data_IF_674658351583
#
_entry.id   IF_674658351583
#
_cell.length_a   1.000
_cell.length_b   1.000
_cell.length_c   1.000
_cell.angle_alpha   90.00
_cell.angle_beta   90.00
_cell.angle_gamma   90.00
#
_symmetry.space_group_name_H-M   'P 1'
#
loop_
_entity.id
_entity.type
_entity.pdbx_description
1 polymer ?
#
# COMPACT_ATOMS: atom_id res chain seq x y z
N UNK A 1 13.27 -29.43 5.94
CA UNK A 1 12.45 -29.06 7.18
C UNK A 1 12.33 -27.83 6.61
N UNK A 2 13.21 -26.68 7.08
CA UNK A 2 13.42 -25.43 7.21
C UNK A 2 12.65 -24.44 6.30
N UNK A 3 12.99 -25.13 4.47
CA UNK A 3 12.86 -24.64 3.31
C UNK A 3 10.81 -25.11 3.45
N UNK A 4 10.50 -25.84 3.60
CA UNK A 4 8.98 -26.29 4.16
C UNK A 4 8.03 -25.12 4.98
N UNK A 5 8.98 -24.51 6.19
CA UNK A 5 8.23 -23.33 6.55
C UNK A 5 8.04 -22.39 6.48
N UNK A 6 9.38 -21.90 5.65
CA UNK A 6 9.75 -20.68 5.27
C UNK A 6 8.28 -20.46 3.35
N UNK A 7 8.38 -21.69 3.20
CA UNK A 7 6.96 -21.67 2.19
C UNK A 7 5.96 -21.80 2.43
N UNK A 8 5.33 -21.39 3.66
CA UNK A 8 4.57 -21.57 4.38
C UNK A 8 3.96 -19.93 5.19
N UNK A 9 5.30 -18.98 4.96
CA UNK A 9 5.40 -18.18 6.16
C UNK A 9 4.54 -17.06 5.13
N UNK A 10 3.33 -16.41 5.47
CA UNK A 10 2.47 -15.56 5.31
C UNK A 10 2.88 -13.79 5.28
N UNK A 11 3.47 -13.70 6.75
CA UNK A 11 3.94 -12.49 7.43
C UNK A 11 5.46 -11.92 7.00
N UNK A 12 5.25 -10.91 7.11
CA UNK A 12 7.05 -9.94 6.30
C UNK A 12 7.72 -9.87 8.16
N UNK A 13 8.70 -10.57 8.20
CA UNK A 13 9.50 -10.65 9.58
C UNK A 13 10.24 -9.16 10.18
N UNK A 14 10.12 -8.24 9.01
CA UNK A 14 10.58 -7.16 9.34
C UNK A 14 9.58 -6.09 10.41
N UNK A 15 8.35 -5.90 9.36
CA UNK A 15 7.00 -5.12 9.56
C UNK A 15 5.72 -5.52 10.48
N UNK A 16 5.80 -6.76 9.96
CA UNK A 16 4.77 -7.87 10.73
C UNK A 16 3.20 -7.68 10.09
N UNK A 17 3.28 -6.92 9.19
CA UNK A 17 2.32 -6.86 7.52
C UNK A 17 2.38 -8.36 7.22
N UNK A 18 1.61 -8.55 6.22
CA UNK A 18 1.30 -9.64 5.39
C UNK A 18 2.49 -9.21 4.44
N UNK A 19 3.02 -10.90 3.83
CA UNK A 19 3.83 -10.90 2.97
C UNK A 19 3.29 -10.50 1.52
N UNK A 20 3.62 -10.60 -0.05
CA UNK A 20 3.12 -10.69 -0.99
C UNK A 20 1.81 -12.39 -0.93
N UNK A 21 2.60 -13.06 -0.54
CA UNK A 21 1.60 -14.23 -0.67
C UNK A 21 0.88 -14.00 0.53
N UNK A 22 0.95 -13.86 1.84
CA UNK A 22 -0.40 -13.69 2.58
C UNK A 22 -0.64 -12.66 2.04
N UNK A 23 -0.97 -12.07 1.48
CA UNK A 23 -2.06 -10.81 0.59
C UNK A 23 -2.63 -11.41 -0.72
N UNK A 24 -1.88 -12.39 -1.14
CA UNK A 24 -2.62 -12.70 -2.46
C UNK A 24 -3.34 -13.94 -2.01
N UNK A 25 -3.11 -14.57 -0.97
CA UNK A 25 -4.44 -15.46 -0.05
C UNK A 25 -5.19 -14.81 0.62
N UNK A 26 -5.21 -13.81 0.78
CA UNK A 26 -6.22 -13.00 1.72
C UNK A 26 -6.77 -12.64 0.56
N UNK A 27 -6.43 -11.79 -0.58
CA UNK A 27 -7.15 -11.17 -1.69
C UNK A 27 -8.19 -12.47 -2.45
N UNK A 28 -7.53 -13.22 -2.12
CA UNK A 28 -8.75 -14.50 -2.95
C UNK A 28 -9.80 -14.96 -1.89
N UNK A 29 -9.14 -15.08 -0.59
CA UNK A 29 -10.54 -15.38 0.09
C UNK A 29 -11.81 -14.30 0.14
N UNK A 30 -11.15 -13.27 -0.06
CA UNK A 30 -12.35 -11.57 0.29
C UNK A 30 -13.12 -12.00 -1.05
N UNK A 31 -11.91 -12.40 -2.54
CA UNK A 31 -12.86 -12.23 -3.28
C UNK A 31 -13.59 -12.95 -4.08
N UNK A 32 -13.55 -14.49 -3.51
CA UNK A 32 -14.07 -15.80 -3.30
C UNK A 32 -15.16 -15.65 -2.57
N UNK A 33 -15.43 -15.25 -1.27
CA UNK A 33 -15.84 -15.69 -0.04
C UNK A 33 -15.67 -16.27 0.46
N UNK A 34 -16.12 -16.22 1.90
CA UNK A 34 -15.54 -17.56 2.91
C UNK A 34 -17.08 -18.74 2.74
N UNK A 35 -16.46 -20.12 1.23
CA UNK A 35 -17.75 -20.78 1.66
C UNK A 35 -18.48 -20.81 0.38
N UNK A 36 -19.52 -21.43 0.14
CA UNK A 36 -20.09 -21.63 -0.78
C UNK A 36 -21.29 -20.40 -0.66
N UNK A 37 -21.49 -19.50 -1.88
CA UNK A 37 -22.72 -18.62 -1.86
C UNK A 37 -21.89 -17.27 -1.49
N UNK A 38 -20.61 -17.25 -1.55
CA UNK A 38 -20.71 -15.51 -0.76
C UNK A 38 -20.40 -14.91 -1.23
N UNK A 39 -21.28 -13.43 -1.40
CA UNK A 39 -21.50 -12.05 -2.17
C UNK A 39 -19.87 -11.89 -2.54
N UNK A 40 -19.31 -11.54 -3.42
CA UNK A 40 -18.00 -10.89 -3.90
C UNK A 40 -18.35 -9.60 -3.08
N UNK A 41 -17.22 -8.94 -2.19
CA UNK A 41 -16.94 -7.71 -1.42
C UNK A 41 -15.96 -6.85 -2.46
N UNK A 42 -16.45 -5.82 -2.40
CA UNK A 42 -15.75 -4.38 -3.40
C UNK A 42 -15.09 -4.47 -2.50
N UNK A 43 -13.57 -4.36 -3.15
CA UNK A 43 -12.15 -4.08 -2.86
C UNK A 43 -11.92 -2.73 -3.29
N UNK A 44 -10.99 -2.40 -2.28
CA UNK A 44 -9.91 -1.01 -2.93
C UNK A 44 -8.78 -1.11 -2.27
N UNK A 45 -7.73 -0.71 -3.40
CA UNK A 45 -6.34 -1.27 -3.35
C UNK A 45 -5.64 0.51 -3.15
N UNK A 46 -4.86 0.49 -1.94
CA UNK A 46 -4.11 1.48 -1.95
C UNK A 46 -2.71 1.14 -1.94
N UNK A 47 -2.04 1.25 -3.26
CA UNK A 47 -0.90 0.88 -3.36
C UNK A 47 0.35 2.15 -2.73
N UNK A 48 1.50 2.15 -1.87
CA UNK A 48 2.03 3.35 -1.57
C UNK A 48 3.81 3.06 -1.23
N UNK A 49 4.79 3.57 -1.85
CA UNK A 49 5.68 3.97 -1.63
C UNK A 49 6.83 4.58 -0.77
N UNK A 50 7.87 4.04 -0.51
CA UNK A 50 8.77 5.53 0.54
C UNK A 50 9.28 6.59 -0.71
N UNK A 51 8.83 7.92 -1.06
CA UNK A 51 9.63 8.13 -1.48
C UNK A 51 11.29 8.72 -1.60
N UNK A 52 11.94 8.60 -2.31
CA UNK A 52 13.32 8.22 -2.57
C UNK A 52 14.10 7.25 -1.53
N UNK A 53 13.58 6.18 -1.28
CA UNK A 53 14.07 5.00 0.13
C UNK A 53 15.62 4.81 -0.58
N UNK A 54 15.75 4.47 -1.62
CA UNK A 54 17.25 4.05 -2.21
C UNK A 54 18.11 5.57 -1.15
N UNK A 55 18.22 6.76 -1.44
CA UNK A 55 18.26 7.55 -0.95
C UNK A 55 18.60 7.54 0.50
N UNK A 56 17.40 7.02 0.91
CA UNK A 56 17.34 7.35 2.43
C UNK A 56 18.19 6.37 3.13
N UNK A 57 18.51 5.03 2.71
CA UNK A 57 19.46 4.37 3.29
C UNK A 57 20.58 4.21 2.95
N UNK A 58 21.24 5.17 1.09
CA UNK A 58 22.03 5.58 1.06
C UNK A 58 23.26 6.51 2.39
N UNK A 59 22.02 7.45 2.73
CA UNK A 59 22.26 8.42 3.09
C UNK A 59 22.37 7.89 4.80
N UNK A 60 21.79 6.99 5.24
CA UNK A 60 21.44 6.77 6.88
C UNK A 60 21.85 5.54 7.53
N UNK A 61 21.83 4.29 6.15
CA UNK A 61 22.32 3.16 6.04
C UNK A 61 21.15 2.00 6.22
N UNK A 62 21.37 1.03 6.29
CA UNK A 62 20.29 -0.26 5.94
C UNK A 62 19.15 -0.09 7.56
N UNK A 63 20.13 -0.37 8.74
CA UNK A 63 19.30 -0.42 9.67
C UNK A 63 18.64 0.63 9.97
N UNK A 64 18.87 1.96 9.78
CA UNK A 64 18.24 3.20 9.83
C UNK A 64 16.70 3.02 8.58
N UNK A 65 17.36 2.38 7.74
CA UNK A 65 15.97 2.30 6.54
C UNK A 65 15.10 1.01 6.90
N UNK A 66 15.48 -0.09 7.45
CA UNK A 66 14.39 -0.81 8.33
C UNK A 66 13.48 -0.33 9.63
N UNK A 67 14.41 0.53 10.12
CA UNK A 67 13.75 0.89 11.48
C UNK A 67 12.18 1.67 10.55
N UNK A 68 13.02 2.81 9.57
CA UNK A 68 12.20 3.73 8.31
C UNK A 68 10.58 2.86 8.04
N UNK A 69 10.98 1.65 7.18
CA UNK A 69 10.22 0.66 7.10
C UNK A 69 8.65 0.49 8.37
N UNK A 70 9.53 0.12 9.31
CA UNK A 70 8.65 -0.55 10.79
C UNK A 70 7.93 0.98 10.96
N UNK A 71 8.20 1.93 11.32
CA UNK A 71 7.21 3.41 11.61
C UNK A 71 6.36 4.05 10.55
N UNK A 72 6.86 3.57 8.96
CA UNK A 72 6.01 4.14 8.34
C UNK A 72 4.70 2.94 8.47
N UNK A 73 5.02 1.81 8.25
CA UNK A 73 4.45 0.46 8.52
C UNK A 73 2.76 0.50 9.31
N UNK A 74 3.44 0.73 10.54
CA UNK A 74 2.74 0.96 11.74
C UNK A 74 1.79 2.20 11.54
N UNK A 75 2.14 3.66 10.51
CA UNK A 75 0.54 4.03 10.31
C UNK A 75 -0.71 3.30 9.68
N UNK A 76 -0.51 3.03 8.08
CA UNK A 76 -1.67 2.22 7.82
C UNK A 76 -2.24 1.29 9.03
N UNK A 77 -1.41 0.35 9.36
CA UNK A 77 -1.90 -0.75 10.11
C UNK A 77 -2.31 -0.26 11.68
N UNK A 78 -2.51 1.06 12.02
CA UNK A 78 -3.41 1.63 13.26
C UNK A 78 -4.75 2.28 12.62
N UNK A 79 -4.52 2.56 11.29
CA UNK A 79 -5.90 3.15 10.59
C UNK A 79 -6.82 1.81 10.01
N UNK A 80 -6.05 1.07 9.54
CA UNK A 80 -7.53 0.19 9.43
C UNK A 80 -8.41 -0.69 10.13
N UNK A 81 -8.95 -0.18 10.37
CA UNK A 81 -9.62 -1.01 11.43
C UNK A 81 -11.02 -1.90 11.43
N UNK A 82 -11.50 -1.75 10.05
CA UNK A 82 -11.96 -2.91 9.59
C UNK A 82 -11.45 -4.16 9.90
N UNK A 83 -12.26 -4.95 10.29
CA UNK A 83 -11.66 -6.17 10.74
C UNK A 83 -11.70 -7.30 9.62
N UNK A 84 -11.72 -6.49 8.26
CA UNK A 84 -11.57 -7.23 6.94
C UNK A 84 -10.91 -6.61 6.16
N UNK A 85 -10.09 -5.44 6.57
CA UNK A 85 -9.24 -4.69 5.94
C UNK A 85 -7.92 -4.99 6.61
N UNK A 86 -6.67 -4.98 5.70
CA UNK A 86 -5.71 -6.00 5.87
C UNK A 86 -4.29 -4.85 5.49
N UNK A 87 -3.15 -5.26 5.73
CA UNK A 87 -1.75 -4.58 5.01
C UNK A 87 -1.18 -5.42 4.71
N UNK A 88 -0.25 -5.19 3.52
CA UNK A 88 0.80 -6.33 2.95
C UNK A 88 1.90 -5.01 2.69
N UNK A 89 3.35 -6.22 2.94
CA UNK A 89 4.34 -5.55 2.31
C UNK A 89 4.74 -6.13 0.86
N UNK A 90 4.40 -5.70 -0.01
CA UNK A 90 4.81 -5.89 -1.91
C UNK A 90 5.71 -6.00 -1.58
N UNK A 91 6.60 -5.68 -1.70
CA UNK A 91 8.37 -5.69 -1.74
C UNK A 91 8.93 -4.37 -1.67
N UNK A 92 10.17 -4.84 -1.05
CA UNK A 92 11.15 -3.38 -0.82
C UNK A 92 10.60 -2.30 0.22
N UNK A 93 10.20 -1.04 -0.20
CA UNK A 93 9.81 -0.43 0.50
C UNK A 93 8.13 -0.14 -0.33
N UNK A 94 7.67 -1.01 -1.00
CA UNK A 94 6.19 -0.45 -1.49
C UNK A 94 4.90 -1.58 -0.88
N UNK A 95 4.38 -1.02 -0.36
CA UNK A 95 3.23 -1.86 1.02
C UNK A 95 1.37 -1.34 -0.28
N UNK A 96 0.83 -2.28 0.06
CA UNK A 96 -0.50 -2.21 -0.30
C UNK A 96 -1.45 -1.93 0.94
N UNK A 97 -2.26 -1.22 1.33
CA UNK A 97 -3.99 -1.59 2.00
C UNK A 97 -4.62 -1.83 1.28
N UNK A 98 -5.52 -2.89 1.88
CA UNK A 98 -6.33 -3.56 0.99
C UNK A 98 -7.83 -3.19 2.17
N UNK A 99 -8.62 -2.22 1.30
CA UNK A 99 -9.72 -1.58 2.02
C UNK A 99 -11.03 -2.75 1.58
N UNK A 100 -12.12 -3.31 2.30
CA UNK A 100 -13.07 -4.39 2.31
C UNK A 100 -14.34 -2.98 2.03
N UNK A 101 -15.13 -3.32 1.32
CA UNK A 101 -16.83 -2.84 1.36
C UNK A 101 -16.39 -1.10 1.63
N UNK A 102 -15.41 -0.40 1.23
CA UNK A 102 -15.07 0.75 0.88
C UNK A 102 -15.06 1.76 -0.06
N UNK A 103 -15.89 2.75 -0.26
CA UNK A 103 -15.93 3.61 -1.65
C UNK A 103 -14.80 3.98 -2.08
N UNK A 104 -14.72 4.69 -3.09
CA UNK A 104 -13.37 4.76 -3.88
C UNK A 104 -13.02 6.15 -2.87
N UNK A 105 -13.80 6.98 -2.38
CA UNK A 105 -14.30 8.37 -2.10
C UNK A 105 -13.62 8.20 -0.74
N UNK A 106 -14.30 7.00 0.27
CA UNK A 106 -13.51 7.20 1.42
C UNK A 106 -12.15 6.85 1.27
N UNK A 107 -12.19 5.44 0.39
CA UNK A 107 -9.87 5.24 0.12
C UNK A 107 -9.36 6.07 0.11
N UNK A 108 -9.99 7.37 -0.92
CA UNK A 108 -8.87 8.61 -0.81
C UNK A 108 -8.89 9.19 0.71
N UNK A 109 -10.02 9.63 1.18
CA UNK A 109 -9.64 9.98 2.21
C UNK A 109 -8.56 9.12 3.23
N UNK A 110 -8.65 8.26 3.40
CA UNK A 110 -7.88 7.40 3.97
C UNK A 110 -6.42 7.13 3.66
N UNK A 111 -6.59 7.07 2.06
CA UNK A 111 -5.27 7.73 1.18
C UNK A 111 -4.30 9.16 2.09
N UNK A 112 -4.87 9.93 1.49
CA UNK A 112 -4.61 11.52 2.27
C UNK A 112 -4.44 11.65 3.41
N UNK A 113 -5.31 10.82 4.28
CA UNK A 113 -4.89 10.92 5.99
C UNK A 113 -3.82 10.18 6.20
N UNK A 114 -3.17 8.62 5.36
CA UNK A 114 -2.11 8.07 5.54
C UNK A 114 -0.82 9.10 5.34
N UNK A 115 -0.65 9.46 3.96
CA UNK A 115 -0.26 10.10 3.59
C UNK A 115 0.21 11.66 4.66
N UNK A 116 -0.74 12.34 4.99
CA UNK A 116 -0.52 13.64 5.77
C UNK A 116 0.48 13.06 7.10
N UNK A 117 -0.12 11.58 7.82
CA UNK A 117 0.27 11.49 8.91
C UNK A 117 1.86 10.94 8.76
N UNK A 118 2.31 10.16 7.45
CA UNK A 118 3.55 10.12 7.47
C UNK A 118 4.52 11.25 7.34
N UNK A 119 3.95 11.89 6.70
CA UNK A 119 4.64 13.27 6.46
C UNK A 119 4.69 13.97 7.96
N UNK A 120 4.06 13.94 8.81
CA UNK A 120 3.83 14.52 10.08
C UNK A 120 4.75 13.72 10.92
N UNK A 121 5.04 12.44 11.05
CA UNK A 121 6.14 11.82 11.54
C UNK A 121 7.33 12.55 11.99
N UNK A 122 7.68 13.57 10.85
CA UNK A 122 8.70 14.21 10.86
C UNK A 122 9.73 13.85 10.70
N UNK A 123 10.17 12.54 10.01
CA UNK A 123 11.59 11.39 10.14
C UNK A 123 12.57 12.30 9.15
N UNK A 124 13.70 12.64 9.32
CA UNK A 124 14.38 13.63 8.53
C UNK A 124 15.20 12.61 7.36
N UNK A 125 14.96 12.72 6.15
CA UNK A 125 15.53 12.44 5.08
C UNK A 125 16.35 13.97 3.85
N UNK A 126 17.23 14.03 4.53
CA UNK A 126 18.29 15.06 3.75
C UNK A 126 18.69 14.69 1.97
N UNK A 127 18.49 13.20 1.70
CA UNK A 127 18.79 12.65 0.80
C UNK A 127 17.43 12.66 -0.27
N UNK A 128 16.33 13.20 0.24
CA UNK A 128 14.94 13.47 -0.83
C UNK A 128 15.07 15.30 -1.60
N UNK A 129 14.90 15.05 -2.79
CA UNK A 129 14.70 15.93 -3.19
C UNK A 129 13.11 16.83 -3.28
N UNK A 130 12.04 16.21 -2.85
CA UNK A 130 11.20 16.99 -2.90
C UNK A 130 10.71 17.45 -1.36
N UNK A 131 11.29 16.95 -0.33
CA UNK A 131 10.95 16.97 1.24
C UNK A 131 12.55 16.91 2.07
N UNK A 132 12.35 17.52 3.57
CA UNK A 132 13.33 17.46 4.39
C UNK A 132 13.03 16.26 4.80
N UNK A 133 12.02 15.57 5.05
CA UNK A 133 10.94 15.08 6.07
C UNK A 133 10.89 13.16 4.92
N UNK A 134 10.66 11.68 5.53
CA UNK A 134 10.08 10.98 4.83
C UNK A 134 8.76 11.19 4.82
N UNK A 135 8.44 10.75 3.19
CA UNK A 135 7.00 11.29 2.49
C UNK A 135 6.48 10.03 1.58
N UNK A 136 5.29 9.82 1.61
CA UNK A 136 4.62 8.55 -0.27
C UNK A 136 4.42 9.39 -0.93
N UNK A 137 4.66 8.86 -1.84
CA UNK A 137 3.49 8.45 -3.02
C UNK A 137 2.45 7.23 -2.57
N UNK A 138 1.10 7.90 -3.26
CA UNK A 138 0.06 6.96 -2.94
C UNK A 138 -0.81 6.13 -4.66
N UNK A 139 -0.94 5.14 -4.69
CA UNK A 139 -1.98 4.86 -6.11
C UNK A 139 -3.14 4.38 -5.56
N UNK A 140 -4.79 4.72 -5.56
CA UNK A 140 -5.63 4.23 -5.49
C UNK A 140 -6.54 3.91 -6.61
N UNK A 141 -6.74 2.64 -6.62
CA UNK A 141 -7.51 1.54 -7.52
C UNK A 141 -8.85 0.84 -6.99
N UNK A 142 -10.15 1.08 -7.36
CA UNK A 142 -11.28 0.71 -6.37
C UNK A 142 -11.95 -0.57 -7.99
N UNK A 143 -12.17 -1.85 -7.28
CA UNK A 143 -12.86 -3.02 -8.26
C UNK A 143 -13.86 -2.75 -9.00
N UNK A 144 -14.68 -0.95 -8.52
CA UNK A 144 -15.87 -0.95 -9.78
C UNK A 144 -15.13 -0.06 -10.49
N UNK A 145 -13.73 0.46 -10.82
CA UNK A 145 -13.05 1.49 -12.12
C UNK A 145 -12.12 0.46 -12.53
N UNK A 146 -12.05 -0.90 -12.33
CA UNK A 146 -11.02 -1.81 -12.30
C UNK A 146 -12.06 -3.13 -12.77
N UNK A 147 -11.37 -3.92 -13.63
CA UNK A 147 -12.04 -5.23 -13.54
C UNK A 147 -11.72 -5.69 -12.14
N UNK A 148 -12.51 -6.68 -11.97
CA UNK A 148 -13.24 -7.09 -10.17
C UNK A 148 -11.79 -8.65 -10.60
N UNK A 149 -10.94 -8.26 -11.11
CA UNK A 149 -9.44 -9.39 -10.50
C UNK A 149 -8.13 -8.43 -10.38
N UNK A 150 -8.04 -9.19 -9.25
CA UNK A 150 -6.93 -9.10 -8.08
C UNK A 150 -5.87 -8.13 -8.92
N UNK A 151 -5.18 -9.13 -10.30
CA UNK A 151 -4.18 -8.84 -10.99
C UNK A 151 -4.34 -7.42 -11.64
N UNK A 152 -5.91 -6.82 -12.14
CA UNK A 152 -6.28 -5.47 -12.96
C UNK A 152 -6.22 -4.62 -11.82
N UNK A 153 -6.85 -4.93 -10.61
CA UNK A 153 -6.93 -4.15 -9.93
C UNK A 153 -5.30 -3.83 -9.14
N UNK A 154 -4.53 -4.57 -9.17
CA UNK A 154 -3.15 -3.98 -9.10
C UNK A 154 -2.14 -3.40 -9.81
N UNK A 155 -2.80 -3.73 -10.96
CA UNK A 155 -2.02 -2.78 -12.56
C UNK A 155 -2.14 -1.26 -12.10
N UNK A 156 -3.72 -1.27 -11.89
CA UNK A 156 -4.49 0.22 -11.63
C UNK A 156 -3.94 1.14 -10.79
N UNK A 157 -3.71 0.31 -9.54
CA UNK A 157 -3.06 0.98 -8.87
C UNK A 157 -1.95 1.39 -8.75
N UNK A 158 -0.91 0.62 -9.76
CA UNK A 158 0.44 1.02 -9.43
C UNK A 158 0.29 2.12 -10.68
N UNK A 159 -0.16 1.72 -11.78
CA UNK A 159 -0.26 3.04 -12.77
C UNK A 159 -0.46 4.63 -12.31
N UNK A 160 -1.44 4.52 -11.16
CA UNK A 160 -1.91 5.60 -10.52
C UNK A 160 -0.50 5.92 -9.41
N UNK A 161 -0.25 5.15 -8.68
CA UNK A 161 1.33 5.36 -8.33
C UNK A 161 2.12 5.45 -9.10
N UNK A 162 2.33 5.25 -10.41
CA UNK A 162 3.75 5.86 -11.21
C UNK A 162 2.99 7.19 -11.69
N UNK A 163 1.82 7.49 -12.09
CA UNK A 163 1.67 8.93 -11.79
C UNK A 163 1.84 9.87 -10.39
N UNK A 164 1.66 9.30 -9.57
CA UNK A 164 1.77 9.64 -8.65
C UNK A 164 3.09 10.50 -8.54
N UNK A 165 4.65 9.67 -8.37
CA UNK A 165 5.63 9.98 -8.87
C UNK A 165 6.02 10.93 -9.67
N UNK A 166 5.48 10.61 -10.85
CA UNK A 166 5.52 11.69 -12.42
C UNK A 166 5.04 12.95 -11.95
N UNK A 167 3.99 13.21 -10.99
CA UNK A 167 3.33 14.29 -10.65
C UNK A 167 4.01 15.21 -9.59
N UNK A 168 5.33 15.26 -9.43
CA UNK A 168 6.15 15.15 -8.18
C UNK A 168 6.00 15.14 -7.07
N UNK A 169 5.93 13.73 -6.77
CA UNK A 169 5.71 12.31 -5.64
C UNK A 169 5.01 13.19 -4.18
N UNK A 170 5.06 12.77 -3.38
CA UNK A 170 4.55 12.86 -1.93
C UNK A 170 2.80 13.70 -2.30
N UNK A 171 2.04 12.28 -2.67
CA UNK A 171 0.92 12.65 -3.34
C UNK A 171 -0.21 11.26 -3.53
N UNK A 172 -1.39 11.94 -3.89
CA UNK A 172 -1.84 10.43 -3.52
C UNK A 172 -2.47 10.68 -5.23
N UNK A 173 -2.51 9.57 -6.26
CA UNK A 173 -3.62 9.74 -7.50
C UNK A 173 -4.33 8.29 -7.81
N UNK A 174 -5.36 8.34 -8.41
CA UNK A 174 -6.24 7.43 -8.37
C UNK A 174 -6.77 7.29 -9.67
N UNK A 175 -7.23 5.99 -9.75
CA UNK A 175 -7.87 5.22 -11.03
C UNK A 175 -9.52 5.70 -11.20
N UNK A 176 -9.98 6.52 -12.24
CA UNK A 176 -11.38 6.64 -12.17
C UNK A 176 -12.12 6.45 -12.79
N UNK A 177 -13.53 5.97 -12.86
CA UNK A 177 -14.45 5.14 -13.18
C UNK A 177 -14.47 5.34 -14.63
N UNK A 178 -13.97 6.40 -15.46
CA UNK A 178 -13.65 6.55 -16.84
C UNK A 178 -12.24 5.85 -17.55
N UNK A 179 -11.39 5.23 -16.46
CA UNK A 179 -10.52 4.88 -16.45
C UNK A 179 -9.42 5.47 -17.12
N UNK A 180 -9.00 6.75 -16.22
CA UNK A 180 -7.89 7.98 -16.52
C UNK A 180 -7.65 8.09 -15.11
N UNK A 181 -5.95 8.30 -15.04
CA UNK A 181 -5.91 8.50 -13.52
C UNK A 181 -5.70 10.01 -13.41
N UNK A 182 -6.08 10.36 -11.86
CA UNK A 182 -6.53 11.82 -11.30
C UNK A 182 -5.68 11.97 -10.23
N UNK A 183 -4.83 12.86 -10.22
CA UNK A 183 -4.21 13.20 -9.21
C UNK A 183 -4.56 14.36 -8.11
N UNK A 184 -4.48 14.15 -6.91
CA UNK A 184 -5.18 14.63 -6.10
C UNK A 184 -4.04 16.27 -5.69
#
# INVERSE_FOLDING_TARGET
>A
ANRILENQATVDGLTGCLNRRGMENRLDEVQHGFGRGGVSERITLVLFDIDFFKQYNDTYGHLAGDDCLKTVASIPRSMAQNSKDFVARYGGEEFVVVLVDTSLKDALVFAERMRTRIEQLGLPHTGSRISQVVTISVGVASAGNCDNDATNLIKCADEALYQAKGAGRNRVAYMSDQGRVVTL
#
